data_IF_888124718763
#
_entry.id   IF_888124718763
#
_cell.length_a   1.000
_cell.length_b   1.000
_cell.length_c   1.000
_cell.angle_alpha   90.00
_cell.angle_beta   90.00
_cell.angle_gamma   90.00
#
_symmetry.space_group_name_H-M   'P 1'
#
loop_
_entity.id
_entity.type
_entity.pdbx_description
1 polymer ?
#
# COMPACT_ATOMS: atom_id res chain seq x y z
N UNK A 1 -6.91 -1.85 -5.56
CA UNK A 1 -6.75 -2.51 -4.18
C UNK A 1 -6.84 -3.81 -4.61
N UNK A 2 -5.85 -4.70 -3.41
CA UNK A 2 -6.03 -5.80 -3.49
C UNK A 2 -6.77 -6.39 -2.22
N UNK A 3 -7.89 -6.66 -2.92
CA UNK A 3 -9.04 -7.72 -1.88
C UNK A 3 -8.32 -8.37 -1.03
N UNK A 4 -7.93 -9.26 -1.29
CA UNK A 4 -7.32 -10.59 -0.78
C UNK A 4 -6.23 -10.10 0.17
N UNK A 5 -5.42 -9.25 0.00
CA UNK A 5 -4.54 -8.78 1.26
C UNK A 5 -5.36 -7.96 1.81
N UNK A 6 -5.99 -7.46 1.52
CA UNK A 6 -6.83 -6.36 2.45
C UNK A 6 -7.88 -7.33 3.56
N UNK A 7 -8.88 -8.33 3.47
CA UNK A 7 -9.57 -8.52 4.11
C UNK A 7 -8.66 -8.98 5.24
N UNK A 8 -7.32 -9.99 4.84
CA UNK A 8 -6.57 -10.32 5.55
C UNK A 8 -5.79 -9.51 6.93
N UNK A 9 -5.63 -8.30 5.78
CA UNK A 9 -4.80 -7.21 6.67
C UNK A 9 -5.79 -6.34 8.02
N UNK A 10 -7.34 -6.47 7.63
CA UNK A 10 -8.42 -6.03 8.58
C UNK A 10 -8.83 -7.18 9.29
N UNK A 11 -8.62 -8.54 9.21
CA UNK A 11 -8.69 -9.36 10.32
C UNK A 11 -7.79 -9.59 11.34
N UNK A 12 -6.55 -9.20 10.81
CA UNK A 12 -5.35 -9.35 11.60
C UNK A 12 -5.35 -7.90 12.84
N UNK A 13 -5.49 -7.31 11.96
CA UNK A 13 -5.69 -5.75 12.54
C UNK A 13 -7.15 -5.62 14.08
N UNK A 14 -7.99 -7.02 13.62
CA UNK A 14 -9.37 -7.30 14.54
C UNK A 14 -8.31 -7.86 15.54
N UNK A 15 -7.55 -8.83 15.31
CA UNK A 15 -7.12 -9.95 16.50
C UNK A 15 -5.91 -9.04 17.38
N UNK A 16 -5.07 -8.46 16.07
CA UNK A 16 -4.09 -7.42 16.98
C UNK A 16 -4.91 -6.77 18.88
N UNK A 17 -5.80 -6.08 17.73
CA UNK A 17 -6.57 -4.91 19.21
C UNK A 17 -7.48 -5.71 20.20
N UNK A 18 -7.40 -7.33 20.07
CA UNK A 18 -8.49 -8.19 20.93
C UNK A 18 -9.78 -7.99 20.66
N UNK A 19 -10.48 -7.58 19.47
CA UNK A 19 -11.82 -7.07 18.90
C UNK A 19 -12.34 -8.70 18.54
N UNK A 20 -11.14 -9.73 17.79
CA UNK A 20 -11.80 -10.80 17.78
C UNK A 20 -10.49 -11.88 18.46
N UNK A 21 -10.93 -13.04 18.65
CA UNK A 21 -10.07 -14.33 19.33
C UNK A 21 -9.25 -14.69 18.40
N UNK A 22 -8.23 -15.75 18.25
CA UNK A 22 -7.99 -16.69 16.99
C UNK A 22 -8.91 -17.41 16.56
N UNK A 23 -9.86 -18.08 17.40
CA UNK A 23 -10.25 -19.13 17.31
C UNK A 23 -11.99 -18.93 16.18
N UNK A 24 -12.16 -17.26 16.85
CA UNK A 24 -13.33 -16.54 15.91
C UNK A 24 -12.32 -16.17 14.57
N UNK A 25 -10.90 -15.88 14.45
CA UNK A 25 -10.29 -15.42 13.08
C UNK A 25 -10.47 -16.28 12.24
N UNK A 26 -10.06 -17.45 12.49
CA UNK A 26 -9.87 -19.01 11.89
C UNK A 26 -11.54 -19.45 10.83
N UNK A 27 -12.30 -19.00 12.10
CA UNK A 27 -14.04 -19.06 11.70
C UNK A 27 -14.38 -17.73 10.46
N UNK A 28 -13.77 -17.27 10.53
CA UNK A 28 -14.59 -16.23 9.70
C UNK A 28 -14.32 -16.21 8.69
N UNK A 29 -15.04 -16.27 7.33
CA UNK A 29 -14.86 -16.53 6.23
C UNK A 29 -15.40 -15.22 5.27
N UNK A 30 -14.55 -14.71 4.39
CA UNK A 30 -14.96 -13.50 3.65
C UNK A 30 -15.59 -14.15 2.22
N UNK A 31 -16.71 -13.68 1.99
CA UNK A 31 -17.43 -14.29 0.45
C UNK A 31 -17.29 -12.93 -0.47
N UNK A 32 -16.44 -13.26 -1.61
CA UNK A 32 -16.40 -11.85 -2.97
C UNK A 32 -18.06 -11.66 -2.86
N UNK A 33 -18.77 -12.60 -3.49
CA UNK A 33 -20.30 -12.50 -3.79
C UNK A 33 -20.65 -11.23 -3.54
N UNK A 34 -20.77 -10.95 -2.09
CA UNK A 34 -21.69 -10.28 -1.52
C UNK A 34 -20.60 -9.34 -0.92
N UNK A 35 -19.19 -9.13 -1.26
CA UNK A 35 -18.18 -8.38 -0.56
C UNK A 35 -18.11 -8.25 1.33
N UNK A 36 -18.52 -9.96 1.98
CA UNK A 36 -18.78 -9.42 3.29
C UNK A 36 -17.80 -10.87 4.08
N UNK A 37 -17.94 -10.56 5.37
CA UNK A 37 -17.74 -11.51 6.34
C UNK A 37 -18.53 -12.41 6.56
N UNK A 38 -18.61 -13.59 6.98
CA UNK A 38 -19.98 -14.57 7.45
C UNK A 38 -18.85 -15.78 8.30
N UNK A 39 -19.95 -15.96 9.46
CA UNK A 39 -19.28 -16.88 10.55
C UNK A 39 -20.61 -18.13 10.68
N UNK A 40 -20.23 -18.97 10.76
CA UNK A 40 -21.47 -20.11 11.19
C UNK A 40 -21.21 -20.37 12.44
N UNK A 41 -20.82 -19.88 13.48
CA UNK A 41 -20.72 -19.59 14.80
C UNK A 41 -20.58 -18.84 15.68
N UNK A 42 -20.74 -17.70 14.82
CA UNK A 42 -20.63 -16.21 15.65
C UNK A 42 -22.17 -15.71 15.46
N UNK A 43 -22.43 -14.60 16.75
CA UNK A 43 -24.09 -13.78 16.38
C UNK A 43 -24.18 -13.22 14.72
N UNK A 44 -25.00 -12.70 14.33
CA UNK A 44 -25.27 -12.35 13.36
C UNK A 44 -24.77 -10.25 13.45
N UNK A 45 -25.24 -9.70 14.51
CA UNK A 45 -25.05 -9.13 15.11
C UNK A 45 -23.32 -8.96 15.41
N UNK A 46 -23.00 -9.66 15.54
CA UNK A 46 -21.29 -9.66 15.50
C UNK A 46 -20.27 -9.44 13.89
N UNK A 47 -21.05 -9.94 13.25
CA UNK A 47 -20.57 -10.06 12.18
C UNK A 47 -20.97 -8.85 11.28
N UNK A 48 -22.39 -8.38 11.40
CA UNK A 48 -22.80 -7.07 11.36
C UNK A 48 -21.82 -5.90 11.44
N UNK A 49 -21.56 -5.95 13.17
CA UNK A 49 -20.25 -4.82 13.24
C UNK A 49 -18.95 -4.96 12.13
N UNK A 50 -18.48 -6.16 12.41
CA UNK A 50 -17.25 -6.58 11.51
C UNK A 50 -17.80 -6.19 10.44
N UNK A 51 -18.57 -6.51 9.33
CA UNK A 51 -18.92 -6.10 7.91
C UNK A 51 -19.15 -4.11 7.88
N UNK A 52 -19.83 -3.42 9.05
CA UNK A 52 -19.82 -2.07 8.99
C UNK A 52 -18.28 -1.41 9.31
N UNK A 53 -17.13 -2.16 9.98
CA UNK A 53 -15.76 -1.79 10.50
C UNK A 53 -15.83 -2.06 9.08
N UNK A 54 -15.40 -3.24 8.25
CA UNK A 54 -15.00 -3.60 6.75
C UNK A 54 -15.09 -2.53 5.80
N UNK A 55 -16.63 -2.05 5.65
CA UNK A 55 -17.00 -0.99 4.49
C UNK A 55 -15.97 0.41 4.97
N UNK A 56 -16.22 0.64 6.56
CA UNK A 56 -15.36 2.01 6.75
C UNK A 56 -13.72 1.98 6.26
N UNK A 57 -12.95 0.49 6.70
CA UNK A 57 -11.92 0.45 6.40
C UNK A 57 -11.74 0.38 5.03
N UNK A 58 -12.53 -0.08 3.56
CA UNK A 58 -12.61 0.11 1.99
C UNK A 58 -12.11 1.43 1.75
N UNK A 59 -13.20 2.04 2.65
CA UNK A 59 -13.37 3.76 2.24
C UNK A 59 -12.15 4.76 2.32
N UNK A 60 -11.72 4.53 4.00
CA UNK A 60 -10.55 4.65 4.29
C UNK A 60 -9.32 4.25 3.14
N UNK A 61 -9.11 3.14 2.80
CA UNK A 61 -8.24 2.58 1.40
C UNK A 61 -8.04 3.56 0.44
N UNK A 62 -9.46 3.75 -0.17
CA UNK A 62 -9.83 3.90 -1.16
C UNK A 62 -9.68 5.59 -1.36
N UNK A 63 -9.48 6.04 -0.49
CA UNK A 63 -9.59 7.69 -0.21
C UNK A 63 -7.80 8.13 0.19
N UNK A 64 -7.09 6.74 0.50
CA UNK A 64 -5.28 7.04 0.68
C UNK A 64 -4.46 7.90 0.11
N UNK A 65 -5.47 8.33 -1.33
CA UNK A 65 -4.50 9.15 -2.14
C UNK A 65 -5.17 10.69 -2.34
N UNK A 66 -5.05 11.47 -1.71
CA UNK A 66 -5.59 12.90 -1.76
C UNK A 66 -6.07 13.22 -3.48
N UNK A 67 -7.25 13.63 -4.06
CA UNK A 67 -7.77 14.44 -5.08
C UNK A 67 -6.05 15.63 -5.46
N UNK A 68 -6.03 15.24 -6.92
CA UNK A 68 -4.99 15.80 -7.81
C UNK A 68 -3.63 14.84 -7.19
N UNK A 69 -3.68 13.79 -6.66
CA UNK A 69 -2.50 13.31 -6.44
C UNK A 69 -2.48 11.42 -7.03
N UNK A 70 -1.42 10.82 -7.51
CA UNK A 70 -1.15 9.62 -7.57
C UNK A 70 -0.23 8.45 -7.21
N UNK A 71 -0.45 7.53 -6.84
CA UNK A 71 0.39 6.07 -6.43
C UNK A 71 1.26 6.12 -7.37
N UNK A 72 2.64 6.42 -7.41
CA UNK A 72 3.59 5.34 -7.75
C UNK A 72 3.84 4.70 -7.50
N UNK A 73 4.50 3.25 -7.84
CA UNK A 73 4.81 2.24 -7.35
C UNK A 73 6.22 1.97 -6.99
N UNK A 74 6.94 1.68 -5.63
CA UNK A 74 8.26 2.06 -5.46
C UNK A 74 9.21 1.35 -6.45
N UNK A 75 8.67 0.53 -7.34
CA UNK A 75 9.89 -0.21 -8.09
C UNK A 75 10.15 0.73 -9.29
N UNK A 76 9.10 1.12 -9.98
CA UNK A 76 9.08 2.68 -10.92
C UNK A 76 10.00 3.08 -10.98
N UNK A 77 10.16 3.93 -9.70
CA UNK A 77 10.65 4.81 -9.08
C UNK A 77 12.35 4.15 -8.82
N UNK A 78 12.26 3.07 -8.50
CA UNK A 78 13.65 2.30 -8.26
C UNK A 78 14.83 2.40 -9.62
N UNK A 79 14.15 1.99 -10.73
CA UNK A 79 14.35 1.58 -12.25
C UNK A 79 14.33 3.48 -12.75
N UNK A 80 13.85 4.03 -12.70
CA UNK A 80 14.24 5.70 -12.98
C UNK A 80 15.41 5.83 -11.99
N UNK A 81 15.61 5.83 -10.79
CA UNK A 81 17.14 6.27 -10.52
C UNK A 81 17.71 4.97 -10.89
N UNK A 82 18.08 4.12 -11.06
CA UNK A 82 19.07 3.25 -11.96
C UNK A 82 18.89 3.57 -13.36
N UNK A 83 18.39 4.27 -13.61
CA UNK A 83 18.42 4.86 -15.17
C UNK A 83 19.42 5.65 -15.11
N UNK A 84 19.10 6.88 -14.42
CA UNK A 84 19.56 8.34 -13.91
C UNK A 84 21.37 7.64 -13.94
N UNK A 85 21.73 6.89 -12.63
CA UNK A 85 22.81 6.33 -12.48
C UNK A 85 23.89 5.55 -13.30
N UNK A 86 23.26 5.16 -14.65
CA UNK A 86 23.91 4.75 -15.61
C UNK A 86 24.07 5.70 -16.59
N UNK A 87 23.14 6.82 -16.60
CA UNK A 87 23.63 8.27 -17.35
C UNK A 87 24.88 8.88 -16.68
N UNK A 88 25.33 8.96 -15.49
CA UNK A 88 26.23 9.46 -14.60
C UNK A 88 27.70 8.65 -15.12
N UNK A 89 27.28 7.24 -14.76
CA UNK A 89 28.34 6.50 -15.45
C UNK A 89 29.13 6.12 -17.02
N UNK A 90 28.00 6.89 -18.07
CA UNK A 90 28.40 7.07 -19.48
C UNK A 90 29.54 7.66 -19.06
N UNK A 91 31.28 6.95 -19.10
CA UNK A 91 32.28 7.44 -19.20
C UNK A 91 32.61 7.87 -21.48
N UNK A 92 32.06 9.17 -21.43
CA UNK A 92 32.47 9.54 -23.07
C UNK A 92 31.18 10.07 -23.83
N UNK A 93 30.20 9.79 -22.79
CA UNK A 93 29.16 10.76 -23.35
C UNK A 93 28.67 12.24 -22.62
N UNK A 94 29.05 12.99 -23.99
CA UNK A 94 29.38 14.79 -24.11
C UNK A 94 28.45 15.00 -23.30
N UNK A 95 27.85 15.06 -22.34
CA UNK A 95 26.77 15.77 -21.94
C UNK A 95 26.71 17.12 -21.23
N UNK A 96 25.79 18.08 -21.64
CA UNK A 96 25.95 19.25 -21.18
C UNK A 96 25.97 19.54 -19.90
N UNK A 97 27.03 20.33 -18.76
CA UNK A 97 26.89 20.07 -17.63
C UNK A 97 25.83 20.24 -16.60
N UNK A 98 24.85 21.52 -17.81
CA UNK A 98 23.08 21.81 -17.44
C UNK A 98 22.41 19.91 -17.85
N UNK A 99 22.43 19.15 -18.22
CA UNK A 99 22.24 17.92 -18.11
C UNK A 99 22.27 17.33 -17.29
N UNK A 100 23.59 17.12 -16.56
CA UNK A 100 24.32 16.31 -15.41
C UNK A 100 23.43 16.94 -14.46
N UNK A 101 23.64 18.29 -14.05
CA UNK A 101 23.00 18.77 -13.27
C UNK A 101 21.47 18.23 -12.82
N UNK A 102 20.57 18.55 -13.77
CA UNK A 102 19.25 18.11 -13.60
C UNK A 102 19.13 16.56 -13.40
N UNK A 103 19.99 15.59 -14.09
CA UNK A 103 19.55 14.03 -13.47
C UNK A 103 20.08 14.28 -11.85
N UNK A 104 21.16 15.08 -11.29
CA UNK A 104 21.54 14.87 -9.93
C UNK A 104 20.41 15.42 -8.92
N UNK A 105 19.45 16.54 -9.48
CA UNK A 105 18.58 17.20 -8.74
C UNK A 105 17.33 15.81 -9.15
N UNK A 106 17.53 15.15 -10.17
CA UNK A 106 16.04 14.01 -10.61
C UNK A 106 16.45 12.98 -9.04
N UNK A 107 17.71 12.74 -9.03
CA UNK A 107 18.01 11.51 -8.53
C UNK A 107 17.67 11.64 -6.85
N UNK A 108 17.96 12.92 -6.54
CA UNK A 108 17.62 13.46 -4.90
C UNK A 108 16.12 13.25 -4.69
N UNK A 109 15.31 14.10 -5.68
CA UNK A 109 14.25 13.89 -5.44
C UNK A 109 13.88 12.31 -5.82
N UNK A 110 13.53 11.62 -6.03
CA UNK A 110 13.61 10.79 -6.72
C UNK A 110 13.71 9.47 -5.70
N UNK A 111 15.17 9.50 -4.77
CA UNK A 111 15.79 9.23 -3.62
C UNK A 111 14.58 9.38 -1.99
N UNK A 112 13.99 10.53 -2.21
CA UNK A 112 13.47 11.66 -1.05
C UNK A 112 11.94 10.32 -1.35
N UNK A 113 11.98 10.14 -2.73
CA UNK A 113 10.26 10.00 -3.07
C UNK A 113 10.45 8.38 -2.52
N UNK A 114 11.54 7.31 -2.96
CA UNK A 114 11.45 6.30 -2.31
C UNK A 114 11.93 6.12 -0.90
N UNK A 115 11.94 6.94 -0.05
CA UNK A 115 12.56 6.89 1.36
C UNK A 115 10.86 7.53 1.79
N UNK A 116 10.11 8.35 1.46
CA UNK A 116 8.57 8.32 2.02
C UNK A 116 8.01 7.17 1.63
N UNK A 117 8.23 6.21 0.85
CA UNK A 117 7.02 5.16 0.71
C UNK A 117 8.09 3.71 1.76
N UNK A 118 8.90 4.14 2.68
CA UNK A 118 9.42 3.31 3.58
C UNK A 118 8.27 3.43 4.26
N UNK A 119 8.04 2.37 5.39
CA UNK A 119 7.29 2.47 6.95
C UNK A 119 8.06 2.92 7.68
N UNK A 120 7.27 3.54 8.78
CA UNK A 120 8.00 4.40 9.24
C UNK A 120 8.67 3.39 10.66
N UNK A 121 9.74 3.11 10.99
CA UNK A 121 10.69 2.42 12.06
C UNK A 121 10.06 2.78 13.30
#
# INVERSE_FOLDING_TARGET
MDIQKEKDAYLRMLLDQGAITKDEFDDIVYKPEVNAFHSNYLSSRFIDNINWGWSAWQAAKAQAVPEGFVVVPKEKLQNLNKTIDALYECDGCAYDNRILSLLGDANIDIEAMIYAQEPSA
#
